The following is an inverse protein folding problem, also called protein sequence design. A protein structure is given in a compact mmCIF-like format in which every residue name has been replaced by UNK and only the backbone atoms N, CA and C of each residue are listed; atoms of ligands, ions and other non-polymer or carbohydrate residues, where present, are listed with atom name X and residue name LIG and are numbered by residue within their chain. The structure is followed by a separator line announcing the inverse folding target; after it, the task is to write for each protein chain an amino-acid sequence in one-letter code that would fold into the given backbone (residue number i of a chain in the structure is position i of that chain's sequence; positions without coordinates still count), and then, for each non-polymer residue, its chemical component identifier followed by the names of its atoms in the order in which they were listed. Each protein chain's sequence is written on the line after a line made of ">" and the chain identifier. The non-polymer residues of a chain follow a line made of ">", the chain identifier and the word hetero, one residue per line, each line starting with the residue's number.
data_IF_273316354950
#
_entry.id   IF_273316354950
#
_cell.length_a   1.000
_cell.length_b   1.000
_cell.length_c   1.000
_cell.angle_alpha   90.00
_cell.angle_beta   90.00
_cell.angle_gamma   90.00
#
_symmetry.space_group_name_H-M   'P 1'
#
loop_
_entity.id
_entity.type
_entity.pdbx_description
1 polymer ?
#
# COMPACT_ATOMS: atom_id res chain seq x y z
N UNK A 1 -6.38 17.13 -19.42
CA UNK A 1 -7.42 18.05 -19.02
C UNK A 1 -7.51 18.03 -17.38
N UNK A 2 -6.57 17.48 -16.68
CA UNK A 2 -6.28 17.28 -15.15
C UNK A 2 -5.40 18.86 -14.29
N UNK A 3 -4.98 19.79 -15.13
CA UNK A 3 -4.71 20.78 -14.75
C UNK A 3 -5.31 21.80 -13.92
N UNK A 4 -6.87 21.87 -14.30
CA UNK A 4 -7.90 22.70 -13.85
C UNK A 4 -8.59 22.19 -12.29
N UNK A 5 -8.34 20.76 -11.76
CA UNK A 5 -8.82 20.43 -10.78
C UNK A 5 -7.87 20.25 -9.33
N UNK A 6 -6.34 20.76 -9.76
CA UNK A 6 -5.65 20.24 -9.08
C UNK A 6 -5.39 22.28 -8.01
N UNK A 7 -5.71 23.36 -9.05
CA UNK A 7 -6.07 24.38 -9.07
C UNK A 7 -6.96 25.19 -7.75
N UNK A 8 -7.87 24.28 -8.24
CA UNK A 8 -9.17 24.34 -7.06
C UNK A 8 -8.89 23.72 -5.43
N UNK A 9 -7.90 22.51 -5.51
CA UNK A 9 -7.73 21.65 -4.12
C UNK A 9 -6.90 22.77 -3.07
N UNK A 10 -7.16 22.86 -1.89
CA UNK A 10 -6.81 23.63 -0.85
C UNK A 10 -5.35 22.99 -0.83
N UNK A 11 -4.50 24.08 -0.53
CA UNK A 11 -2.59 23.58 -0.31
C UNK A 11 -2.36 22.72 0.01
N UNK A 12 -2.67 22.45 1.56
CA UNK A 12 -3.00 21.07 2.30
C UNK A 12 -2.41 20.15 1.40
N UNK A 13 -3.59 19.52 0.46
CA UNK A 13 -3.74 18.51 -0.31
C UNK A 13 -2.74 18.59 -1.54
N UNK A 14 -3.09 19.49 -2.15
CA UNK A 14 -2.11 19.81 -3.19
C UNK A 14 0.00 19.04 -2.78
N UNK A 15 0.08 19.75 -1.67
CA UNK A 15 1.07 19.36 -1.23
C UNK A 15 1.44 18.01 -1.04
N UNK A 16 0.65 17.74 -0.29
CA UNK A 16 0.14 16.02 0.01
C UNK A 16 0.30 15.36 -1.18
N UNK A 17 -0.62 15.40 -2.22
CA UNK A 17 -0.32 14.69 -3.22
C UNK A 17 0.31 14.98 -3.95
N UNK A 18 0.94 16.08 -4.07
CA UNK A 18 2.45 16.20 -5.08
C UNK A 18 3.07 15.36 -4.20
N UNK A 19 3.62 15.47 -3.14
CA UNK A 19 4.33 14.80 -1.92
C UNK A 19 4.79 13.53 -2.65
N UNK A 20 3.57 12.42 -2.47
CA UNK A 20 3.50 11.41 -2.19
C UNK A 20 3.56 10.91 -3.35
N UNK A 21 2.98 11.67 -4.87
CA UNK A 21 3.62 11.15 -6.37
C UNK A 21 4.92 11.03 -6.36
N UNK A 22 5.92 12.40 -5.76
CA UNK A 22 7.06 12.39 -6.03
C UNK A 22 7.78 11.36 -5.60
N UNK A 23 7.59 10.93 -4.18
CA UNK A 23 8.29 10.10 -2.84
C UNK A 23 8.09 8.70 -3.74
N UNK A 24 6.66 8.87 -4.23
CA UNK A 24 6.52 7.24 -5.21
C UNK A 24 7.41 7.01 -6.37
N UNK A 25 7.39 8.08 -7.01
CA UNK A 25 8.28 7.86 -8.52
C UNK A 25 9.65 7.86 -8.08
N UNK A 26 10.37 8.80 -7.44
CA UNK A 26 11.51 9.16 -7.17
C UNK A 26 12.06 8.84 -6.02
N UNK A 27 11.48 8.11 -4.94
CA UNK A 27 12.03 8.01 -3.16
C UNK A 27 12.18 9.19 -2.53
N UNK A 28 12.34 8.85 -1.32
CA UNK A 28 11.96 9.86 -0.09
C UNK A 28 13.14 10.48 -0.52
N UNK A 29 14.45 10.14 -0.40
CA UNK A 29 15.67 10.54 0.36
C UNK A 29 15.74 11.89 -1.11
N UNK A 30 15.45 11.27 -2.27
CA UNK A 30 16.04 12.09 -3.62
C UNK A 30 14.77 13.01 -4.01
N UNK A 31 13.81 13.27 -3.05
CA UNK A 31 13.14 14.42 -3.40
C UNK A 31 13.53 15.15 -1.89
N UNK A 32 13.61 16.78 -2.50
CA UNK A 32 13.58 17.75 -1.54
C UNK A 32 12.19 18.27 -1.45
N UNK A 33 11.95 19.04 -0.21
CA UNK A 33 10.81 20.32 -0.40
C UNK A 33 10.99 21.15 -1.28
N UNK A 34 12.16 21.60 -1.88
CA UNK A 34 11.57 22.59 -2.63
C UNK A 34 11.07 22.05 -3.85
N UNK A 35 11.72 21.04 -4.68
CA UNK A 35 10.96 20.48 -5.39
C UNK A 35 9.39 20.20 -5.40
N UNK A 36 8.98 19.75 -4.20
CA UNK A 36 7.60 19.62 -3.44
C UNK A 36 6.87 20.70 -3.83
N UNK A 37 7.24 21.89 -2.76
CA UNK A 37 6.67 22.70 -3.58
C UNK A 37 6.46 23.78 -4.79
N UNK A 38 7.29 23.66 -5.71
CA UNK A 38 7.57 24.09 -6.92
C UNK A 38 6.81 23.42 -7.99
N UNK A 39 6.56 21.53 -7.87
CA UNK A 39 5.44 20.98 -8.27
C UNK A 39 4.50 21.18 -7.84
N UNK A 40 3.99 21.31 -6.34
CA UNK A 40 2.62 21.81 -5.78
C UNK A 40 2.08 23.53 -6.32
N UNK A 41 2.95 24.12 -6.96
CA UNK A 41 2.48 24.97 -7.43
C UNK A 41 2.40 26.31 -5.89
N UNK A 42 3.35 26.19 -4.93
CA UNK A 42 3.54 26.92 -3.77
C UNK A 42 4.38 27.14 -2.82
N UNK A 43 4.89 27.73 -1.76
CA UNK A 43 6.16 27.89 -1.03
C UNK A 43 6.27 27.21 -0.02
N UNK A 44 8.22 27.07 0.74
CA UNK A 44 7.95 27.01 1.48
C UNK A 44 7.22 26.79 2.58
N UNK A 45 7.34 28.08 2.73
CA UNK A 45 6.08 28.75 4.18
C UNK A 45 4.82 28.45 4.06
N UNK A 46 4.06 27.84 3.30
CA UNK A 46 2.92 27.76 2.84
C UNK A 46 2.85 26.07 3.76
N UNK A 47 4.35 25.42 2.69
CA UNK A 47 4.31 23.64 3.24
C UNK A 47 4.57 24.00 4.90
N UNK A 48 5.43 24.46 5.73
CA UNK A 48 5.61 24.07 6.95
C UNK A 48 4.61 24.71 8.33
N UNK A 49 3.60 25.72 7.30
CA UNK A 49 2.49 26.22 7.62
C UNK A 49 1.09 25.04 7.81
N UNK A 50 1.42 24.18 7.13
CA UNK A 50 0.39 22.59 7.07
C UNK A 50 1.19 21.35 7.29
N UNK A 51 2.41 21.19 7.84
CA UNK A 51 3.52 20.07 8.14
C UNK A 51 4.65 20.64 8.76
N UNK A 52 4.93 20.12 9.93
CA UNK A 52 5.76 20.82 10.66
C UNK A 52 7.37 20.34 9.94
N UNK A 53 7.22 19.21 9.66
CA UNK A 53 8.69 18.87 8.64
C UNK A 53 8.19 17.95 7.39
N UNK A 54 9.51 17.49 7.19
CA UNK A 54 9.68 16.40 5.69
C UNK A 54 9.13 15.79 6.28
N UNK A 55 9.45 14.61 7.30
CA UNK A 55 9.00 13.65 8.15
C UNK A 55 7.85 13.64 8.63
N UNK A 56 7.50 14.78 9.16
CA UNK A 56 5.61 14.88 9.31
C UNK A 56 4.88 14.41 7.74
N UNK A 57 5.26 15.25 6.79
CA UNK A 57 4.93 15.10 5.36
C UNK A 57 5.00 13.46 4.70
N UNK A 58 6.07 13.15 4.97
CA UNK A 58 6.28 11.40 4.83
C UNK A 58 4.83 10.79 5.65
N UNK A 59 5.11 11.26 7.06
CA UNK A 59 3.96 10.34 7.74
C UNK A 59 2.65 10.41 7.02
N UNK A 60 2.20 11.94 6.48
CA UNK A 60 0.82 11.55 6.45
C UNK A 60 0.40 11.28 4.79
N UNK A 61 1.77 10.81 3.81
CA UNK A 61 1.65 10.35 2.92
C UNK A 61 1.21 8.84 3.05
N UNK A 62 1.97 8.55 4.09
CA UNK A 62 1.77 6.86 4.12
C UNK A 62 0.57 6.64 4.57
N UNK A 63 0.00 7.41 5.73
CA UNK A 63 -1.05 7.44 6.02
C UNK A 63 -2.17 8.03 5.12
N UNK A 64 -2.22 8.96 3.90
CA UNK A 64 -2.61 8.66 3.00
C UNK A 64 -3.04 7.35 2.00
N UNK A 65 -1.50 6.61 1.57
CA UNK A 65 -1.65 5.57 1.11
C UNK A 65 -2.35 4.25 1.89
N UNK A 66 -2.33 4.54 3.32
CA UNK A 66 -3.45 3.38 3.98
C UNK A 66 -4.57 3.18 4.14
N UNK A 67 -5.32 4.94 3.87
CA UNK A 67 -6.56 5.09 3.93
C UNK A 67 -7.04 4.58 2.62
N UNK A 68 -6.75 5.37 1.20
CA UNK A 68 -6.78 4.21 0.50
C UNK A 68 -7.09 2.53 0.07
N UNK A 69 -6.12 2.19 0.51
CA UNK A 69 -5.82 0.71 0.98
C UNK A 69 -6.96 0.26 2.10
N UNK A 70 -7.52 1.48 2.93
CA UNK A 70 -8.87 1.00 3.56
C UNK A 70 -10.42 0.95 3.14
N UNK A 71 -10.06 2.27 1.48
CA UNK A 71 -11.22 1.83 1.00
C UNK A 71 -11.50 0.73 -0.03
N UNK A 72 -10.85 -0.09 -0.44
CA UNK A 72 -10.37 -1.31 -1.16
C UNK A 72 -10.81 -2.34 -0.29
N UNK A 73 -11.33 -2.68 1.16
CA UNK A 73 -11.73 -3.57 1.88
C UNK A 73 -13.47 -3.13 2.01
N UNK A 74 -13.86 -2.10 2.29
CA UNK A 74 -15.08 -1.40 2.17
C UNK A 74 -15.89 -1.94 0.68
N UNK A 75 -14.75 -1.91 -0.58
CA UNK A 75 -15.33 -2.02 -1.64
C UNK A 75 -15.55 -3.80 -1.86
N UNK A 76 -14.77 -4.65 -1.10
CA UNK A 76 -15.07 -6.11 -1.14
C UNK A 76 -15.99 -6.86 -0.32
N UNK A 77 -16.56 -5.76 0.43
CA UNK A 77 -17.52 -6.08 1.44
C UNK A 77 -18.83 -5.49 0.71
N UNK A 78 -18.64 -4.72 0.05
CA UNK A 78 -19.89 -3.97 -0.90
C UNK A 78 -20.24 -4.78 -2.02
N UNK A 79 -19.19 -5.41 -2.45
CA UNK A 79 -19.20 -6.41 -3.81
C UNK A 79 -20.14 -8.12 -3.23
N UNK A 80 -19.30 -8.39 -1.72
CA UNK A 80 -19.72 -9.52 -1.52
C UNK A 80 -19.95 -9.85 -0.34
N UNK A 81 -21.63 -9.24 0.03
CA UNK A 81 -22.20 -9.05 1.66
C UNK A 81 -22.34 -10.33 2.23
N UNK A 82 -21.13 -10.79 2.92
CA UNK A 82 -21.34 -12.02 3.82
C UNK A 82 -20.96 -12.70 3.28
N UNK A 83 -20.19 -12.64 2.20
CA UNK A 83 -19.28 -14.08 1.38
C UNK A 83 -17.72 -13.59 1.53
N UNK A 84 -16.98 -13.94 2.93
CA UNK A 84 -15.89 -13.88 2.99
C UNK A 84 -14.99 -14.13 2.66
N UNK A 85 -15.09 -15.73 1.57
CA UNK A 85 -14.72 -16.20 0.93
C UNK A 85 -14.42 -15.56 -0.49
N UNK A 86 -15.71 -15.28 -1.18
CA UNK A 86 -15.78 -14.54 -2.28
C UNK A 86 -14.56 -13.27 -2.14
N UNK A 87 -14.54 -12.31 -0.89
CA UNK A 87 -13.77 -11.33 -0.62
C UNK A 87 -12.33 -11.41 -0.44
N UNK A 88 -12.00 -12.85 -0.06
CA UNK A 88 -10.42 -13.22 -0.20
C UNK A 88 -10.09 -13.64 -1.40
N UNK A 89 -10.73 -14.09 -2.23
CA UNK A 89 -10.48 -14.02 -3.69
C UNK A 89 -10.43 -12.76 -4.23
N UNK A 90 -11.42 -11.37 -3.86
CA UNK A 90 -11.74 -10.23 -4.88
C UNK A 90 -9.99 -10.14 -3.76
N UNK A 91 -9.19 -9.62 -3.10
CA UNK A 91 -8.28 -9.53 -2.66
C UNK A 91 -7.21 -9.89 -3.31
N UNK A 92 -7.26 -11.58 -3.43
CA UNK A 92 -5.93 -11.80 -4.73
C UNK A 92 -6.18 -11.13 -6.12
N UNK A 93 -7.53 -11.34 -6.74
CA UNK A 93 -7.41 -10.36 -7.99
C UNK A 93 -7.15 -9.21 -7.84
N UNK A 94 -7.30 -8.26 -6.84
CA UNK A 94 -7.19 -6.70 -6.46
C UNK A 94 -5.30 -6.20 -6.53
N UNK A 95 -5.12 -7.57 -5.42
CA UNK A 95 -3.33 -7.58 -5.62
C UNK A 95 -2.87 -7.88 -6.91
N UNK A 96 -3.20 -9.10 -7.94
CA UNK A 96 -2.57 -9.19 -9.04
C UNK A 96 -2.76 -7.69 -9.66
N UNK A 97 -4.16 -7.39 -9.79
CA UNK A 97 -4.13 -5.74 -10.21
C UNK A 97 -2.92 -4.66 -10.60
N UNK A 98 -2.67 -4.78 -9.08
CA UNK A 98 -1.72 -3.47 -8.59
C UNK A 98 -0.31 -4.24 -9.18
N UNK A 99 -0.31 -5.37 -9.10
CA UNK A 99 1.16 -5.50 -10.03
C UNK A 99 1.56 -5.64 -11.40
N UNK A 100 0.23 -5.47 -12.01
CA UNK A 100 0.22 -4.83 -13.00
C UNK A 100 0.13 -3.45 -13.45
N UNK A 101 -0.45 -2.36 -12.74
CA UNK A 101 -0.49 -1.19 -12.58
C UNK A 101 0.95 -0.13 -12.36
N UNK A 102 1.42 -0.56 -11.31
CA UNK A 102 2.60 -0.20 -10.91
C UNK A 102 3.93 -1.06 -10.72
N UNK A 103 4.81 -0.42 -10.99
CA UNK A 103 5.86 -1.15 -11.34
C UNK A 103 6.70 -0.57 -10.07
N UNK A 104 6.71 0.36 -9.28
CA UNK A 104 7.10 1.11 -8.15
C UNK A 104 7.18 0.52 -6.84
N UNK A 105 6.26 -0.76 -6.99
CA UNK A 105 6.16 -1.45 -5.66
C UNK A 105 4.93 -0.77 -4.62
N UNK A 106 5.60 -0.95 -3.15
CA UNK A 106 4.83 -0.21 -1.88
C UNK A 106 5.57 0.71 -1.62
N UNK A 107 4.91 1.89 -1.53
CA UNK A 107 5.17 3.14 -0.53
C UNK A 107 6.07 2.87 0.74
N UNK A 108 5.13 1.99 1.50
CA UNK A 108 5.56 1.44 2.99
C UNK A 108 6.63 1.01 3.13
N UNK A 109 7.02 -0.43 2.23
CA UNK A 109 8.36 -1.39 1.63
C UNK A 109 9.43 -0.29 1.61
N UNK A 110 8.93 0.51 0.49
CA UNK A 110 10.19 1.61 -0.09
C UNK A 110 10.85 2.49 0.98
N UNK A 111 9.73 3.30 2.19
CA UNK A 111 10.04 3.77 2.76
C UNK A 111 10.59 3.50 3.75
N UNK A 112 10.42 2.18 4.06
CA UNK A 112 10.93 1.53 5.43
C UNK A 112 12.58 0.97 4.96
N UNK A 113 13.22 0.66 3.23
CA UNK A 113 14.34 0.74 2.92
C UNK A 113 14.61 1.36 3.31
N UNK A 114 14.19 2.77 2.73
CA UNK A 114 14.93 4.34 2.59
C UNK A 114 15.08 4.92 3.44
N UNK A 115 14.17 4.41 5.09
CA UNK A 115 14.52 5.59 6.03
C UNK A 115 15.03 4.54 7.00
N UNK A 116 16.32 4.63 7.16
CA UNK A 116 17.18 3.91 7.73
C UNK A 116 17.66 4.07 9.35
N UNK A 117 17.31 5.26 9.49
CA UNK A 117 17.65 5.57 10.99
C UNK A 117 16.45 5.18 11.50
N UNK A 118 17.09 3.97 12.76
CA UNK A 118 16.37 3.12 13.72
C UNK A 118 15.27 4.02 14.33
N UNK A 119 15.16 5.16 14.78
CA UNK A 119 14.40 6.29 15.51
C UNK A 119 13.91 7.10 14.84
N UNK A 120 13.86 6.97 13.45
CA UNK A 120 13.08 7.55 12.19
C UNK A 120 11.42 7.60 12.59
N UNK A 121 10.82 8.83 12.68
CA UNK A 121 9.11 8.69 13.05
C UNK A 121 8.27 7.59 12.49
N UNK A 122 8.68 8.01 11.21
CA UNK A 122 7.88 6.84 10.12
C UNK A 122 7.91 5.58 9.88
N UNK A 123 9.26 5.49 11.16
CA UNK A 123 9.10 3.66 11.06
C UNK A 123 8.16 3.08 12.04
N UNK A 124 7.80 3.50 12.79
CA UNK A 124 6.38 3.25 14.16
C UNK A 124 5.39 3.42 13.14
N UNK A 125 5.00 4.31 12.27
CA UNK A 125 3.89 3.95 11.59
C UNK A 125 3.72 3.53 10.69
N UNK A 126 4.83 3.11 9.95
CA UNK A 126 4.59 2.30 8.75
C UNK A 126 4.47 0.39 9.59
N UNK A 127 4.93 -0.02 10.79
CA UNK A 127 4.65 -1.13 11.31
C UNK A 127 3.27 -0.78 11.93
N UNK A 128 2.72 0.34 12.60
CA UNK A 128 1.25 0.16 12.57
C UNK A 128 0.36 -0.23 11.85
N UNK A 129 0.44 0.47 10.33
CA UNK A 129 0.20 0.32 9.16
C UNK A 129 -0.10 -0.70 8.55
N UNK A 130 1.12 -1.58 8.73
CA UNK A 130 1.74 -2.40 7.74
C UNK A 130 0.71 -4.35 8.92
N UNK A 131 0.77 -3.73 10.29
CA UNK A 131 0.30 -4.54 11.06
C UNK A 131 -1.41 -4.07 10.89
N UNK A 132 -2.03 -3.22 10.96
CA UNK A 132 -3.29 -3.09 10.46
C UNK A 132 -3.61 -3.43 9.20
N UNK A 133 -2.99 -3.41 8.17
CA UNK A 133 -3.74 -4.22 6.93
C UNK A 133 -3.09 -5.70 7.09
N UNK A 134 -2.27 -6.38 7.79
CA UNK A 134 -2.25 -7.71 8.74
C UNK A 134 -3.55 -8.53 9.47
N UNK A 135 -3.34 -7.67 9.81
CA UNK A 135 -4.93 -8.21 11.07
C UNK A 135 -5.97 -8.02 10.37
N UNK A 136 -6.32 -7.17 9.58
CA UNK A 136 -7.61 -7.17 8.35
C UNK A 136 -7.93 -8.26 8.01
N UNK A 137 -6.53 -9.06 6.82
CA UNK A 137 -5.99 -9.65 6.39
C UNK A 137 -6.40 -11.45 7.25
N UNK A 138 -5.77 -11.36 8.50
CA UNK A 138 -5.82 -12.48 9.18
C UNK A 138 -7.42 -12.38 9.69
N UNK A 139 -8.11 -11.62 9.71
CA UNK A 139 -9.44 -11.49 10.29
C UNK A 139 -10.57 -12.30 8.99
N UNK A 140 -9.91 -11.66 7.93
CA UNK A 140 -10.79 -12.05 6.64
C UNK A 140 -10.55 -13.88 5.85
N UNK A 141 -9.55 -14.25 6.44
CA UNK A 141 -9.11 -15.66 6.56
C UNK A 141 -10.04 -16.60 7.29
N UNK A 142 -9.75 -15.96 8.52
CA UNK A 142 -10.88 -16.70 9.43
C UNK A 142 -12.01 -16.83 9.37
N UNK A 143 -12.56 -15.63 9.01
CA UNK A 143 -14.24 -15.40 8.70
C UNK A 143 -14.50 -15.94 7.29
N UNK A 144 -13.72 -16.70 6.28
CA UNK A 144 -13.67 -16.95 5.37
C UNK A 144 -13.82 -18.73 5.76
N UNK A 145 -13.11 -19.32 7.66
CA UNK A 145 -13.54 -20.69 7.34
C UNK A 145 -11.86 -21.47 7.42
N UNK A 146 -11.01 -20.34 7.32
CA UNK A 146 -9.55 -21.15 7.39
C UNK A 146 -8.94 -21.56 8.71
N UNK A 147 -8.94 -22.66 9.36
CA UNK A 147 -8.42 -23.16 10.36
C UNK A 147 -6.79 -22.59 10.64
N UNK A 148 -6.00 -22.40 9.65
CA UNK A 148 -4.89 -22.15 9.87
C UNK A 148 -5.05 -20.24 9.20
N UNK A 149 -6.08 -19.07 9.76
CA UNK A 149 -5.91 -18.00 9.04
C UNK A 149 -4.54 -17.00 9.33
N UNK A 150 -3.94 -17.29 10.41
CA UNK A 150 -2.87 -16.56 10.36
C UNK A 150 -1.57 -17.13 9.29
N UNK A 151 -1.15 -17.87 9.42
CA UNK A 151 -0.36 -18.24 8.70
C UNK A 151 -0.93 -18.37 7.16
N UNK A 152 -2.62 -18.67 6.63
CA UNK A 152 -1.92 -17.99 5.04
C UNK A 152 -2.12 -16.29 5.14
N UNK A 153 -2.91 -15.91 5.97
CA UNK A 153 -2.85 -14.36 5.49
C UNK A 153 -1.25 -14.02 5.74
N UNK A 154 -0.37 -14.34 6.38
CA UNK A 154 1.64 -14.00 6.77
C UNK A 154 1.43 -14.19 4.85
N UNK A 155 1.13 -15.96 4.76
CA UNK A 155 2.02 -16.33 3.22
C UNK A 155 1.14 -15.70 1.93
N UNK A 156 0.35 -15.18 2.07
CA UNK A 156 -0.13 -14.39 0.73
C UNK A 156 0.53 -13.27 0.83
N UNK A 157 0.40 -12.40 2.10
CA UNK A 157 1.01 -11.45 2.36
C UNK A 157 2.98 -11.38 1.60
N UNK A 158 3.47 -12.01 2.40
CA UNK A 158 5.11 -12.32 1.68
C UNK A 158 5.07 -12.47 0.31
N UNK A 159 4.26 -13.01 -0.14
CA UNK A 159 4.21 -13.54 -1.87
C UNK A 159 3.78 -12.11 -2.32
N UNK A 160 2.69 -11.44 -1.84
CA UNK A 160 2.65 -10.03 -2.83
C UNK A 160 3.41 -9.39 -2.77
N UNK A 161 4.50 -9.12 -1.25
CA UNK A 161 5.24 -8.46 -0.85
C UNK A 161 6.45 -8.67 -2.49
N UNK A 162 7.01 -10.50 -2.04
CA UNK A 162 8.11 -11.09 -3.20
C UNK A 162 7.49 -10.68 -4.76
N UNK A 163 6.48 -10.71 -5.04
CA UNK A 163 6.18 -10.52 -6.19
C UNK A 163 5.90 -8.74 -6.47
N UNK A 164 5.63 -7.84 -5.56
CA UNK A 164 5.80 -6.38 -5.77
C UNK A 164 7.67 -6.18 -6.27
N UNK A 165 8.49 -6.73 -5.62
CA UNK A 165 9.89 -6.84 -5.46
C UNK A 165 10.84 -7.18 -7.27
N UNK A 166 9.56 -8.46 -7.16
CA UNK A 166 9.81 -9.48 -8.77
C UNK A 166 9.32 -8.24 -9.85
N UNK A 167 8.22 -7.49 -10.03
CA UNK A 167 8.31 -6.24 -10.44
C UNK A 167 9.02 -5.69 -11.19
N UNK A 168 9.30 -5.01 -9.60
CA UNK A 168 10.62 -3.96 -9.91
C UNK A 168 11.91 -4.04 -10.34
N UNK A 169 12.35 -5.82 -10.10
CA UNK A 169 13.65 -6.15 -10.84
C UNK A 169 13.20 -6.64 -12.35
N UNK A 170 12.27 -7.81 -12.69
CA UNK A 170 12.08 -7.94 -13.79
C UNK A 170 10.86 -7.38 -14.51
N UNK A 171 10.17 -6.92 -14.32
CA UNK A 171 9.05 -5.94 -15.00
C UNK A 171 7.55 -7.18 -14.63
N UNK A 172 6.55 -6.76 -15.32
CA UNK A 172 5.20 -7.55 -15.30
C UNK A 172 5.37 -8.60 -16.12
N UNK A 173 6.61 -9.30 -16.80
CA UNK A 173 6.40 -10.33 -17.71
C UNK A 173 6.90 -11.78 -16.96
N UNK A 174 7.37 -11.26 -15.30
CA UNK A 174 8.79 -11.99 -14.38
C UNK A 174 7.83 -12.81 -14.04
N UNK A 175 8.50 -13.81 -12.97
CA UNK A 175 7.41 -14.39 -11.76
C UNK A 175 6.56 -13.99 -11.46
N UNK A 176 6.22 -12.79 -11.08
CA UNK A 176 4.82 -11.50 -10.54
C UNK A 176 4.06 -11.68 -11.61
N UNK A 177 3.62 -12.51 -12.67
CA UNK A 177 3.04 -13.04 -13.71
C UNK A 177 1.69 -14.00 -13.50
N UNK A 178 2.64 -14.90 -12.66
CA UNK A 178 1.85 -15.95 -11.70
C UNK A 178 1.19 -15.91 -10.31
N UNK A 179 1.27 -14.75 -9.98
CA UNK A 179 0.81 -14.01 -8.65
C UNK A 179 -0.14 -14.78 -7.87
N UNK A 180 -1.30 -14.34 -9.35
CA UNK A 180 -2.73 -14.89 -8.90
C UNK A 180 -2.98 -16.11 -8.70
N UNK A 181 -2.30 -17.25 -9.88
CA UNK A 181 -1.83 -18.40 -10.14
C UNK A 181 -1.47 -18.79 -8.49
N UNK A 182 -0.25 -18.61 -8.13
CA UNK A 182 0.37 -19.13 -6.75
C UNK A 182 -0.58 -18.80 -5.69
N UNK A 183 -1.29 -17.56 -5.61
CA UNK A 183 -2.04 -17.22 -4.02
C UNK A 183 -3.61 -18.12 -4.17
N UNK A 184 -4.11 -18.23 -5.41
CA UNK A 184 -5.61 -19.12 -5.57
C UNK A 184 -4.76 -20.34 -5.07
N UNK A 185 -3.96 -20.81 -5.49
CA UNK A 185 -3.31 -22.58 -4.92
C UNK A 185 -3.01 -22.30 -3.84
N UNK A 186 -2.70 -21.07 -2.77
CA UNK A 186 -2.14 -21.15 -1.37
C UNK A 186 -3.52 -21.74 -1.10
N UNK A 187 -4.15 -19.90 -1.16
CA UNK A 187 -5.93 -20.53 -0.58
C UNK A 187 -6.46 -21.96 -0.64
N UNK A 188 -6.58 -22.43 -2.18
CA UNK A 188 -6.83 -24.09 -1.79
C UNK A 188 -6.44 -24.77 -1.01
N UNK A 189 -5.26 -25.01 -0.68
CA UNK A 189 -4.18 -25.67 0.15
C UNK A 189 -4.97 -26.07 1.62
N UNK A 190 -5.10 -24.42 2.07
CA UNK A 190 -5.44 -24.08 2.97
C UNK A 190 -6.66 -24.70 3.73
N UNK A 191 -7.42 -24.59 2.68
CA UNK A 191 -9.55 -24.90 2.65
C UNK A 191 -9.45 -26.47 2.94
N UNK A 192 -8.78 -27.09 2.65
CA UNK A 192 -8.52 -28.50 3.43
C UNK A 192 -8.00 -29.06 4.03
N UNK A 193 -7.32 -28.31 5.06
CA UNK A 193 -6.38 -28.25 6.39
C UNK A 193 -7.30 -28.12 7.58
N UNK A 194 -7.14 -29.21 8.31
CA UNK A 194 -7.95 -29.05 9.65
C UNK A 194 -7.32 -28.37 10.22
N UNK A 195 -8.19 -27.47 11.01
CA UNK A 195 -7.86 -26.85 12.15
C UNK A 195 -6.73 -27.33 13.40
N UNK A 196 -5.60 -26.63 13.52
CA UNK A 196 -4.26 -26.81 14.44
C UNK A 196 -5.00 -27.22 15.91
#
# INVERSE_FOLDING_TARGET
>A
MTDGAMERSRPRDRILETARDMFHKHGIKAVGVDAITEAAGTNKMTLYRHFESKDELIIECLRATASKAGAMWDAFEAEFPGDKLAQLHAWVRKASDMLSADSRGCDMANAAVELTEADHPARSVIKELKGAQRDRLVALCRDAGIGQAELLADTLSLLFEGARVSVQAMGTEGPSAQFKRMAEGVVASFRGSPAA
#
